data_IF_892425580218
#
_entry.id   IF_892425580218
#
_cell.length_a   1.000
_cell.length_b   1.000
_cell.length_c   1.000
_cell.angle_alpha   90.00
_cell.angle_beta   90.00
_cell.angle_gamma   90.00
#
_symmetry.space_group_name_H-M   'P 1'
#
loop_
_entity.id
_entity.type
_entity.pdbx_description
1 polymer ?
#
# COMPACT_ATOMS: atom_id res chain seq x y z
N UNK A 1 -30.82 18.77 -10.28
CA UNK A 1 -30.31 19.47 -11.21
C UNK A 1 -29.81 19.65 -12.56
N UNK A 2 -29.40 20.63 -13.55
CA UNK A 2 -29.39 20.11 -14.83
C UNK A 2 -27.64 20.21 -15.03
N UNK A 3 -26.99 20.42 -14.15
CA UNK A 3 -25.41 20.98 -14.31
C UNK A 3 -24.70 20.25 -13.47
N UNK A 4 -23.93 18.89 -13.89
CA UNK A 4 -23.32 18.40 -13.14
C UNK A 4 -21.88 19.50 -12.47
N UNK A 5 -21.42 18.96 -11.68
CA UNK A 5 -20.31 19.60 -10.66
C UNK A 5 -18.92 18.86 -10.45
N UNK A 6 -18.53 18.27 -10.51
CA UNK A 6 -17.38 18.47 -9.98
C UNK A 6 -16.11 19.01 -8.87
N UNK A 7 -15.94 18.81 -7.83
CA UNK A 7 -15.84 19.39 -6.61
C UNK A 7 -14.14 19.15 -5.73
N UNK A 8 -13.53 19.59 -5.48
CA UNK A 8 -12.51 19.27 -4.65
C UNK A 8 -12.97 19.25 -2.73
N UNK A 9 -12.62 17.95 -2.61
CA UNK A 9 -13.35 17.67 -1.20
C UNK A 9 -12.68 18.70 -0.09
N UNK A 10 -11.02 18.83 -0.29
CA UNK A 10 -10.12 19.75 0.93
C UNK A 10 -10.16 21.18 0.62
N UNK A 11 -10.87 21.94 -0.95
CA UNK A 11 -10.98 23.57 -0.69
C UNK A 11 -12.41 23.68 -0.99
N UNK A 12 -13.38 22.99 -1.41
CA UNK A 12 -14.60 23.07 -1.37
C UNK A 12 -15.30 23.71 -2.73
N UNK A 13 -14.09 23.80 -3.62
CA UNK A 13 -14.09 24.73 -4.93
C UNK A 13 -14.11 23.55 -5.84
N UNK A 14 -15.66 24.37 -7.10
CA UNK A 14 -15.71 23.57 -8.34
C UNK A 14 -14.42 23.48 -9.03
N UNK A 15 -13.97 21.90 -9.14
CA UNK A 15 -12.70 21.90 -10.04
C UNK A 15 -13.24 21.50 -11.79
N UNK A 16 -14.65 21.40 -12.00
CA UNK A 16 -14.83 21.54 -13.42
C UNK A 16 -16.80 21.55 -13.15
N UNK A 17 -17.23 22.30 -14.37
CA UNK A 17 -18.87 22.89 -14.10
C UNK A 17 -19.06 22.39 -15.33
N UNK A 18 -19.96 21.04 -15.87
CA UNK A 18 -20.68 20.56 -16.93
C UNK A 18 -21.56 21.02 -16.99
N UNK A 19 -21.95 22.11 -18.37
CA UNK A 19 -23.08 22.75 -18.39
C UNK A 19 -23.64 22.09 -19.94
N UNK A 20 -25.00 21.76 -20.24
CA UNK A 20 -25.36 20.64 -21.10
C UNK A 20 -27.13 19.79 -21.44
N UNK A 21 -26.83 19.89 -20.01
CA UNK A 21 -28.33 18.59 -20.53
C UNK A 21 -29.49 19.83 -19.71
N UNK A 22 -30.37 19.96 -20.36
CA UNK A 22 -31.97 20.53 -20.63
C UNK A 22 -32.97 20.37 -19.70
N UNK A 23 -32.68 19.03 -19.50
CA UNK A 23 -33.71 18.25 -18.13
C UNK A 23 -32.63 17.72 -16.78
N UNK A 24 -33.17 17.56 -15.59
CA UNK A 24 -33.03 16.59 -14.67
C UNK A 24 -31.77 15.54 -14.96
N UNK A 25 -30.98 16.03 -14.92
CA UNK A 25 -29.77 14.57 -14.37
C UNK A 25 -29.92 13.63 -13.55
N UNK A 26 -30.61 12.19 -13.87
CA UNK A 26 -30.94 11.32 -12.84
C UNK A 26 -29.84 10.29 -12.57
N UNK A 27 -28.75 10.73 -13.59
CA UNK A 27 -27.69 9.35 -13.12
C UNK A 27 -25.92 9.93 -13.23
N UNK A 28 -25.21 9.80 -12.72
CA UNK A 28 -24.17 9.68 -12.87
C UNK A 28 -22.92 8.75 -12.76
N UNK A 29 -21.95 8.46 -13.26
CA UNK A 29 -20.88 7.81 -13.61
C UNK A 29 -19.64 7.96 -13.36
N UNK A 30 -18.54 7.50 -13.34
CA UNK A 30 -17.26 7.82 -13.36
C UNK A 30 -17.10 6.43 -14.21
N UNK A 31 -15.59 6.95 -15.59
CA UNK A 31 -15.09 5.89 -16.69
C UNK A 31 -14.45 5.14 -15.23
N UNK A 32 -13.88 3.72 -15.05
CA UNK A 32 -13.07 3.10 -14.40
C UNK A 32 -11.48 3.89 -14.29
N UNK A 33 -10.91 4.44 -15.10
CA UNK A 33 -9.99 5.30 -14.86
C UNK A 33 -9.93 6.94 -14.50
N UNK A 34 -11.44 7.13 -14.24
CA UNK A 34 -11.81 8.57 -13.57
C UNK A 34 -11.53 9.82 -14.90
N UNK A 35 -10.77 9.23 -16.31
CA UNK A 35 -10.86 10.29 -17.11
C UNK A 35 -12.05 10.55 -17.42
N UNK A 36 -13.04 10.16 -17.75
CA UNK A 36 -14.39 10.57 -17.99
C UNK A 36 -15.55 10.75 -17.45
N UNK A 37 -16.64 11.18 -17.90
CA UNK A 37 -18.09 11.13 -16.20
C UNK A 37 -18.95 10.79 -17.78
N UNK A 38 -20.06 9.79 -17.37
CA UNK A 38 -21.40 9.91 -17.99
C UNK A 38 -21.93 10.32 -17.33
N UNK A 39 -23.48 11.01 -17.64
CA UNK A 39 -24.67 11.42 -16.76
C UNK A 39 -25.51 11.42 -18.09
N UNK A 40 -26.59 10.62 -17.56
CA UNK A 40 -28.37 10.43 -17.97
C UNK A 40 -28.88 11.17 -17.12
N UNK A 41 -29.79 11.81 -18.62
CA UNK A 41 -30.95 13.07 -18.25
C UNK A 41 -32.46 12.20 -18.48
N UNK A 42 -33.40 13.28 -18.21
CA UNK A 42 -34.76 13.31 -18.62
C UNK A 42 -34.67 13.92 -19.51
N UNK A 43 -33.89 15.17 -20.23
CA UNK A 43 -34.34 15.15 -21.68
C UNK A 43 -33.84 14.71 -22.81
N UNK A 44 -33.62 12.60 -22.65
CA UNK A 44 -33.84 11.95 -22.93
C UNK A 44 -32.13 11.52 -23.76
N UNK A 45 -31.44 12.29 -23.67
CA UNK A 45 -29.99 12.22 -23.76
C UNK A 45 -29.09 11.63 -22.33
N UNK A 46 -27.86 10.94 -23.19
CA UNK A 46 -26.51 10.39 -22.09
C UNK A 46 -25.58 11.54 -22.91
N UNK A 47 -24.70 12.05 -22.08
CA UNK A 47 -23.69 12.90 -22.25
C UNK A 47 -22.63 11.98 -21.40
N UNK A 48 -21.26 11.90 -22.42
CA UNK A 48 -19.81 12.07 -22.11
C UNK A 48 -19.48 12.88 -22.01
N UNK A 49 -18.89 13.66 -20.78
CA UNK A 49 -17.73 14.40 -20.48
C UNK A 49 -16.12 13.86 -20.51
N UNK A 50 -15.88 14.68 -21.12
CA UNK A 50 -14.22 14.26 -21.82
C UNK A 50 -13.32 16.16 -21.18
N UNK A 51 -12.43 15.87 -21.18
CA UNK A 51 -11.18 17.34 -20.40
C UNK A 51 -10.89 17.30 -19.01
N UNK A 52 -11.00 16.15 -18.59
CA UNK A 52 -10.06 16.13 -17.11
C UNK A 52 -8.55 16.04 -17.01
N UNK A 53 -8.35 16.57 -18.57
CA UNK A 53 -6.72 16.51 -18.93
C UNK A 53 -5.79 17.32 -17.61
N UNK A 54 -6.53 18.77 -17.47
CA UNK A 54 -5.10 19.55 -16.64
C UNK A 54 -5.43 18.70 -15.11
N UNK A 55 -6.41 18.20 -14.77
CA UNK A 55 -6.93 17.78 -13.69
C UNK A 55 -7.38 16.39 -13.39
N UNK A 56 -6.45 15.51 -13.96
CA UNK A 56 -6.56 13.66 -13.77
C UNK A 56 -7.17 13.35 -12.30
N UNK A 57 -8.00 13.10 -11.91
CA UNK A 57 -8.00 13.04 -10.83
C UNK A 57 -7.82 11.61 -10.17
N UNK A 58 -8.10 10.77 -10.95
CA UNK A 58 -7.28 9.31 -10.29
C UNK A 58 -6.13 9.92 -10.53
N UNK A 59 -5.24 10.21 -11.09
CA UNK A 59 -3.96 10.48 -10.80
C UNK A 59 -3.39 11.09 -9.77
N UNK A 60 -4.15 12.35 -9.65
CA UNK A 60 -4.13 13.12 -8.34
C UNK A 60 -4.42 12.37 -6.69
N UNK A 61 -5.48 11.84 -7.08
CA UNK A 61 -5.72 10.70 -5.65
C UNK A 61 -5.13 9.44 -5.42
N UNK A 62 -4.60 9.19 -6.56
CA UNK A 62 -3.69 8.07 -6.39
C UNK A 62 -2.32 8.48 -5.90
N UNK A 63 -1.50 9.76 -6.68
CA UNK A 63 -0.47 10.69 -6.18
C UNK A 63 -0.50 10.59 -4.28
N UNK A 64 -1.82 11.78 -4.27
CA UNK A 64 -1.86 11.83 -2.71
C UNK A 64 -1.93 10.38 -1.59
N UNK A 65 -2.39 9.31 -2.30
CA UNK A 65 -2.74 8.50 -1.53
C UNK A 65 -2.15 7.28 -1.49
N UNK A 66 -0.55 7.22 -2.45
CA UNK A 66 -0.08 6.24 -2.89
C UNK A 66 1.02 5.25 -1.91
N UNK A 67 1.06 5.92 -0.81
CA UNK A 67 1.45 5.27 1.03
C UNK A 67 -0.03 4.93 2.11
N UNK A 68 -0.95 5.66 1.38
CA UNK A 68 -2.24 5.08 2.46
C UNK A 68 -2.15 3.39 2.58
N UNK A 69 -2.70 2.81 3.57
CA UNK A 69 -2.93 1.06 3.82
C UNK A 69 -4.34 0.51 2.57
N UNK A 70 -5.31 1.27 2.60
CA UNK A 70 -6.32 0.99 1.08
C UNK A 70 -5.47 0.71 0.21
N UNK A 71 -4.68 1.34 -0.54
CA UNK A 71 -4.00 1.74 -1.46
C UNK A 71 -2.92 0.48 -1.88
N UNK A 72 -1.97 -0.18 -0.77
CA UNK A 72 -0.93 -0.62 -0.35
C UNK A 72 -1.43 -1.91 -0.62
N UNK A 73 -2.40 -2.49 0.59
CA UNK A 73 -2.25 -3.22 1.28
C UNK A 73 -3.81 -4.18 0.53
N UNK A 74 -3.74 -5.30 0.59
CA UNK A 74 -4.70 -6.23 0.30
C UNK A 74 -5.85 -6.54 1.69
N UNK A 75 -6.90 -6.30 1.22
CA UNK A 75 -7.90 -5.99 2.43
C UNK A 75 -8.43 -7.82 3.02
N UNK A 76 -8.26 -8.28 3.74
CA UNK A 76 -8.55 -9.79 4.04
C UNK A 76 -9.29 -9.99 3.49
N UNK A 77 -10.64 -9.40 3.45
CA UNK A 77 -11.91 -9.98 3.52
C UNK A 77 -12.08 -9.23 1.70
N UNK A 78 -11.35 -9.05 0.82
CA UNK A 78 -11.83 -8.70 -0.68
C UNK A 78 -10.52 -8.44 -1.17
N UNK A 79 -10.63 -10.49 -2.35
CA UNK A 79 -9.61 -10.74 -2.82
C UNK A 79 -8.92 -10.02 -3.99
N UNK A 80 -9.03 -8.13 -4.32
CA UNK A 80 -8.81 -7.69 -5.43
C UNK A 80 -8.36 -6.38 -4.29
N UNK A 81 -7.13 -5.95 -4.68
CA UNK A 81 -6.64 -4.51 -3.99
C UNK A 81 -6.87 -3.60 -4.97
N UNK A 82 -8.62 -3.54 -5.41
CA UNK A 82 -9.05 -3.24 -6.81
C UNK A 82 -8.54 -1.24 -6.73
N UNK A 83 -8.44 -0.69 -5.50
CA UNK A 83 -8.31 0.46 -5.57
C UNK A 83 -6.50 0.99 -5.91
N UNK A 84 -6.07 -0.06 -5.39
CA UNK A 84 -3.91 -0.25 -5.67
C UNK A 84 -3.92 -0.58 -7.40
N UNK A 85 -4.73 -1.63 -7.77
CA UNK A 85 -4.61 -2.17 -8.99
C UNK A 85 -5.43 -1.51 -10.36
N UNK A 86 -6.58 -0.13 -9.69
CA UNK A 86 -6.97 1.18 -10.36
C UNK A 86 -5.96 1.76 -10.34
N UNK A 87 -4.87 2.38 -9.58
CA UNK A 87 -4.23 3.14 -9.35
C UNK A 87 -2.90 2.79 -10.62
N UNK A 88 -2.55 1.26 -10.54
CA UNK A 88 -0.98 0.85 -11.59
C UNK A 88 -2.21 0.99 -12.89
N UNK A 89 -3.43 0.51 -13.08
CA UNK A 89 -3.87 0.68 -14.33
C UNK A 89 -4.00 1.48 -15.28
N UNK A 90 -4.70 2.75 -14.10
CA UNK A 90 -5.75 3.99 -15.01
C UNK A 90 -5.06 5.64 -14.34
N UNK A 91 -3.92 5.36 -13.45
CA UNK A 91 -3.38 6.79 -12.99
C UNK A 91 -2.16 7.59 -13.73
N UNK A 92 -2.18 7.15 -14.99
CA UNK A 92 -1.27 7.45 -15.98
C UNK A 92 0.20 7.50 -15.30
N UNK A 93 1.10 6.82 -14.55
CA UNK A 93 1.96 6.60 -13.73
C UNK A 93 3.03 6.32 -15.02
N UNK A 94 4.50 6.95 -14.21
CA UNK A 94 5.42 6.48 -15.40
C UNK A 94 6.00 4.73 -14.93
N UNK A 95 6.50 4.27 -15.19
CA UNK A 95 6.76 2.89 -14.93
C UNK A 95 8.02 2.81 -13.75
N UNK A 96 8.55 4.31 -13.36
CA UNK A 96 9.00 4.56 -12.31
C UNK A 96 8.19 4.16 -11.32
N UNK A 97 7.34 5.04 -10.97
CA UNK A 97 6.38 5.21 -10.06
C UNK A 97 5.55 4.24 -10.30
N UNK A 98 5.23 3.35 -10.92
CA UNK A 98 3.96 2.53 -10.67
C UNK A 98 5.37 1.12 -10.25
N UNK A 99 6.65 1.00 -10.52
CA UNK A 99 7.36 -0.08 -9.79
C UNK A 99 7.86 0.48 -8.49
N UNK A 100 7.79 1.41 -7.95
CA UNK A 100 8.01 2.00 -6.73
C UNK A 100 6.44 1.54 -6.14
N UNK A 101 5.42 1.72 -6.59
CA UNK A 101 4.45 1.47 -6.01
C UNK A 101 4.31 0.31 -5.31
N UNK A 102 4.33 -1.00 -6.45
CA UNK A 102 4.53 -2.41 -6.68
C UNK A 102 5.57 -2.55 -5.63
N UNK A 103 6.88 -2.08 -5.16
CA UNK A 103 7.18 -2.41 -4.22
C UNK A 103 6.84 -2.04 -2.91
N UNK A 104 6.15 -0.96 -2.72
CA UNK A 104 5.61 -0.66 -1.54
C UNK A 104 4.32 -2.26 -1.16
N UNK A 105 3.43 -2.35 -2.08
CA UNK A 105 2.33 -3.52 -2.06
C UNK A 105 3.79 -4.62 -1.80
N UNK A 106 4.15 -4.92 -2.34
CA UNK A 106 5.23 -6.19 -1.82
C UNK A 106 5.35 -6.18 -0.53
N UNK A 107 6.21 -5.13 0.34
CA UNK A 107 6.53 -4.56 1.39
C UNK A 107 5.37 -5.07 2.44
N UNK A 108 4.42 -4.46 1.82
CA UNK A 108 3.23 -4.27 3.07
C UNK A 108 3.04 -5.97 3.09
N UNK A 109 2.45 -6.71 1.47
CA UNK A 109 2.01 -8.02 1.91
C UNK A 109 3.36 -9.00 2.53
N UNK A 110 4.63 -8.65 2.89
CA UNK A 110 5.07 -9.52 3.38
C UNK A 110 5.45 -9.21 4.59
N UNK A 111 4.89 -8.00 5.16
CA UNK A 111 4.79 -7.97 6.74
C UNK A 111 3.18 -8.37 7.44
N UNK A 112 2.40 -9.22 6.28
CA UNK A 112 1.16 -8.85 6.93
C UNK A 112 0.48 -10.95 6.59
N UNK A 113 1.24 -11.32 5.56
CA UNK A 113 0.73 -12.38 5.08
C UNK A 113 2.03 -13.80 5.20
N UNK A 114 1.46 -14.77 5.74
CA UNK A 114 2.36 -15.84 6.63
C UNK A 114 3.15 -16.31 4.98
N UNK A 115 2.42 -16.23 4.19
CA UNK A 115 3.04 -16.58 2.64
C UNK A 115 3.55 -15.67 1.61
N UNK A 116 4.86 -15.62 1.86
CA UNK A 116 5.45 -14.63 1.22
C UNK A 116 5.43 -14.86 -0.52
N UNK A 117 4.44 -15.84 -1.23
CA UNK A 117 4.89 -16.29 -2.97
C UNK A 117 3.91 -14.48 -3.24
N UNK A 118 2.96 -14.13 -2.45
CA UNK A 118 2.15 -12.51 -3.19
C UNK A 118 2.91 -11.48 -3.37
N UNK A 119 4.03 -11.50 -2.41
CA UNK A 119 5.14 -10.37 -2.17
C UNK A 119 6.03 -10.21 -3.20
N UNK A 120 6.47 -11.74 -3.23
CA UNK A 120 7.61 -11.63 -4.34
C UNK A 120 7.11 -12.23 -5.78
N UNK A 121 6.20 -12.28 -5.48
CA UNK A 121 5.06 -11.92 -7.07
C UNK A 121 5.45 -10.00 -7.38
N UNK A 122 4.57 -9.59 -6.47
CA UNK A 122 5.05 -8.27 -6.91
C UNK A 122 5.76 -7.90 -6.87
N UNK A 123 7.17 -7.50 -6.09
CA UNK A 123 8.05 -7.05 -6.52
C UNK A 123 9.04 -7.33 -7.65
N UNK A 124 8.43 -8.84 -8.23
CA UNK A 124 9.00 -9.61 -9.68
C UNK A 124 8.45 -8.36 -10.89
N UNK A 125 7.42 -8.20 -10.65
CA UNK A 125 6.45 -7.02 -11.85
C UNK A 125 6.80 -5.91 -11.44
N UNK A 126 7.00 -5.08 -10.27
CA UNK A 126 8.02 -3.90 -10.11
C UNK A 126 9.38 -3.93 -10.87
N UNK A 127 10.20 -5.36 -10.56
CA UNK A 127 11.58 -5.23 -11.59
C UNK A 127 11.31 -5.30 -13.30
N UNK A 128 10.21 -5.82 -13.53
CA UNK A 128 10.03 -5.73 -14.79
C UNK A 128 9.62 -4.16 -15.89
N UNK A 129 9.25 -3.58 -14.72
CA UNK A 129 9.14 -2.03 -14.98
C UNK A 129 9.87 -1.06 -14.63
N UNK A 130 11.09 -1.75 -13.81
CA UNK A 130 12.51 -1.09 -13.38
C UNK A 130 13.24 -1.89 -12.46
N UNK A 131 14.32 -2.75 -13.32
CA UNK A 131 15.22 -4.06 -13.23
C UNK A 131 16.27 -3.78 -12.45
N UNK A 132 16.27 -2.01 -11.90
CA UNK A 132 17.25 -1.31 -11.01
C UNK A 132 16.89 -1.47 -9.87
N UNK A 133 15.36 -1.18 -9.51
CA UNK A 133 14.76 -0.72 -8.25
C UNK A 133 14.97 -1.37 -7.00
N UNK A 134 15.25 -0.64 -6.03
CA UNK A 134 15.17 -1.14 -5.10
C UNK A 134 14.32 -1.08 -4.31
N UNK A 135 13.91 -2.83 -3.54
CA UNK A 135 13.33 -3.57 -2.97
C UNK A 135 13.29 -2.98 -1.72
N UNK A 136 14.17 -2.66 -0.79
CA UNK A 136 13.68 -2.28 0.57
C UNK A 136 14.72 -1.09 0.53
N UNK A 137 14.02 0.01 -0.05
CA UNK A 137 14.89 1.63 0.30
C UNK A 137 14.79 2.50 1.58
N UNK A 138 14.46 1.59 2.59
CA UNK A 138 14.59 1.89 3.83
C UNK A 138 16.39 1.55 4.45
N UNK A 139 16.99 1.50 3.98
CA UNK A 139 18.54 0.55 3.76
C UNK A 139 19.26 1.32 3.13
N UNK A 140 20.31 1.83 3.38
CA UNK A 140 21.43 2.26 2.45
C UNK A 140 21.84 1.65 1.36
N UNK A 141 22.30 0.25 1.71
CA UNK A 141 22.09 -0.82 0.62
C UNK A 141 21.26 -1.36 -0.62
N UNK A 142 21.35 -1.20 -1.54
CA UNK A 142 20.82 -1.89 -3.09
C UNK A 142 20.16 -3.10 -2.38
N UNK A 143 18.17 -3.19 -2.32
CA UNK A 143 18.40 -4.57 -2.20
C UNK A 143 17.80 -5.36 -3.58
N UNK A 144 18.19 -5.94 -4.05
CA UNK A 144 17.49 -6.36 -5.64
C UNK A 144 16.46 -7.69 -5.53
N UNK A 145 16.90 -8.50 -4.58
CA UNK A 145 16.40 -9.90 -4.35
C UNK A 145 14.93 -10.00 -3.97
N UNK A 146 14.05 -10.32 -4.46
CA UNK A 146 12.44 -10.33 -3.72
C UNK A 146 12.48 -11.37 -2.91
N UNK A 147 13.48 -12.41 -2.55
CA UNK A 147 13.05 -13.44 -1.93
C UNK A 147 13.54 -13.13 -0.48
N UNK A 148 15.02 -12.51 -0.66
CA UNK A 148 15.48 -12.13 0.79
C UNK A 148 15.00 -10.68 1.47
N UNK A 149 14.29 -9.66 0.74
CA UNK A 149 13.69 -9.09 0.89
C UNK A 149 12.17 -8.93 1.77
N UNK A 150 11.51 -9.79 0.93
CA UNK A 150 10.54 -10.67 1.68
C UNK A 150 10.69 -11.22 3.08
N UNK A 151 11.31 -11.94 3.13
CA UNK A 151 11.92 -12.95 4.09
C UNK A 151 12.37 -11.99 5.10
N UNK A 152 12.88 -10.93 5.18
CA UNK A 152 13.65 -10.15 5.79
C UNK A 152 12.53 -9.47 6.71
N UNK A 153 11.82 -8.45 5.58
CA UNK A 153 10.45 -7.99 5.78
C UNK A 153 9.56 -8.42 6.89
N UNK A 154 9.42 -9.77 6.63
CA UNK A 154 8.19 -10.57 7.26
C UNK A 154 9.13 -10.74 8.99
N UNK A 155 10.59 -11.17 8.91
CA UNK A 155 11.46 -11.32 10.17
C UNK A 155 11.16 -10.34 11.26
N UNK A 156 11.64 -8.97 10.64
CA UNK A 156 10.73 -7.68 10.67
C UNK A 156 9.89 -7.27 11.72
N UNK A 157 8.57 -7.57 11.02
CA UNK A 157 7.51 -7.73 11.25
C UNK A 157 6.76 -8.51 12.68
N UNK A 158 7.40 -10.38 12.48
CA UNK A 158 7.65 -11.07 13.49
C UNK A 158 8.62 -10.26 14.85
N UNK A 159 9.72 -10.03 14.80
CA UNK A 159 10.34 -9.33 15.87
C UNK A 159 9.72 -7.72 16.34
N UNK A 160 9.19 -6.85 15.43
CA UNK A 160 7.96 -5.84 15.84
C UNK A 160 7.20 -6.78 16.74
N UNK A 161 6.33 -7.31 16.53
CA UNK A 161 4.94 -8.44 17.29
C UNK A 161 5.49 -8.70 18.75
N UNK A 162 7.16 -9.65 18.47
CA UNK A 162 7.43 -10.50 19.58
C UNK A 162 7.90 -9.05 21.01
N UNK A 163 8.46 -8.29 20.02
CA UNK A 163 8.46 -6.90 21.50
C UNK A 163 7.60 -6.49 21.74
N UNK A 164 6.19 -6.34 21.23
CA UNK A 164 4.96 -5.67 21.69
C UNK A 164 4.19 -6.95 22.55
N UNK A 165 4.54 -7.80 22.44
CA UNK A 165 4.12 -9.23 23.41
C UNK A 165 4.81 -8.99 24.78
N UNK A 166 6.22 -9.20 24.64
CA UNK A 166 7.42 -8.97 25.58
C UNK A 166 7.07 -7.90 26.73
N UNK A 167 6.69 -6.63 26.19
CA UNK A 167 6.12 -5.39 26.84
C UNK A 167 4.83 -5.60 27.43
N UNK A 168 3.90 -6.23 27.21
CA UNK A 168 2.76 -6.82 27.59
C UNK A 168 3.17 -8.26 28.92
N UNK A 169 3.72 -8.45 29.15
CA UNK A 169 4.36 -9.66 30.16
C UNK A 169 4.22 -11.11 29.54
N UNK A 170 3.49 -10.88 27.87
CA UNK A 170 3.46 -12.58 27.58
C UNK A 170 4.44 -13.01 27.19
N UNK A 171 5.32 -13.49 27.77
CA UNK A 171 7.15 -13.70 27.58
C UNK A 171 7.24 -14.88 26.47
N UNK A 172 6.33 -16.04 27.05
CA UNK A 172 6.00 -17.51 26.13
C UNK A 172 5.63 -16.77 24.74
N UNK A 173 4.90 -16.43 24.88
CA UNK A 173 4.47 -15.82 23.05
C UNK A 173 5.25 -15.33 22.55
N UNK A 174 6.31 -14.31 23.01
CA UNK A 174 7.31 -13.15 22.44
C UNK A 174 8.21 -14.13 22.06
N UNK A 175 8.72 -15.07 22.81
CA UNK A 175 9.80 -16.36 22.55
C UNK A 175 9.31 -16.58 21.29
N UNK A 176 8.18 -17.36 20.94
CA UNK A 176 7.81 -17.95 20.09
C UNK A 176 7.84 -17.15 18.74
N UNK A 177 7.79 -16.01 18.65
CA UNK A 177 7.35 -15.24 17.76
C UNK A 177 8.78 -14.43 17.45
N UNK A 178 9.93 -14.72 18.04
CA UNK A 178 11.52 -14.50 17.92
C UNK A 178 11.65 -15.36 16.90
N UNK A 179 11.31 -16.78 17.57
CA UNK A 179 11.90 -18.22 17.15
C UNK A 179 11.60 -18.09 15.48
N UNK A 180 10.01 -17.57 15.35
CA UNK A 180 9.34 -17.60 13.52
C UNK A 180 10.18 -16.72 12.91
N UNK A 181 10.78 -15.24 13.42
CA UNK A 181 11.59 -14.41 13.11
C UNK A 181 13.04 -15.05 12.76
N UNK A 182 13.52 -15.61 13.08
CA UNK A 182 14.86 -16.06 12.48
C UNK A 182 14.71 -17.37 11.84
N UNK A 183 13.58 -18.31 11.83
CA UNK A 183 13.32 -19.18 11.12
C UNK A 183 13.19 -18.29 9.23
N UNK A 184 12.40 -16.86 9.54
CA UNK A 184 12.92 -16.33 7.87
C UNK A 184 13.83 -16.08 7.51
N UNK A 185 14.71 -15.34 8.78
CA UNK A 185 16.13 -14.64 8.78
C UNK A 185 16.91 -15.35 10.03
N UNK A 186 17.58 -16.07 9.99
CA UNK A 186 18.59 -16.32 11.05
C UNK A 186 19.31 -15.48 11.69
N UNK A 187 19.85 -14.38 11.06
CA UNK A 187 20.68 -13.66 11.54
C UNK A 187 19.66 -12.29 11.97
N UNK A 188 18.67 -11.91 11.81
CA UNK A 188 17.90 -11.00 12.36
C UNK A 188 18.48 -10.57 13.61
N UNK A 189 18.77 -8.91 13.79
CA UNK A 189 18.84 -8.72 15.41
C UNK A 189 17.58 -8.52 15.66
N UNK A 190 16.62 -9.21 16.99
CA UNK A 190 15.52 -9.72 17.67
C UNK A 190 15.60 -7.89 18.63
N UNK A 191 16.37 -7.24 18.64
CA UNK A 191 16.46 -5.99 19.83
C UNK A 191 17.38 -4.86 18.92
N UNK A 192 16.28 -4.44 17.60
CA UNK A 192 17.37 -3.35 17.14
C UNK A 192 17.13 -1.75 17.46
N UNK A 193 16.72 -1.72 18.75
CA UNK A 193 16.94 -0.65 19.64
C UNK A 193 18.23 -0.72 20.75
N UNK A 194 19.28 -1.90 20.61
CA UNK A 194 20.42 -1.80 21.21
C UNK A 194 21.11 -1.42 20.09
N UNK A 195 22.22 -0.93 21.15
CA UNK A 195 23.88 -0.98 20.20
C UNK A 195 24.21 -2.21 19.02
N UNK A 196 24.39 -3.46 20.49
CA UNK A 196 24.46 -4.57 19.81
C UNK A 196 23.58 -5.56 19.55
N UNK A 197 23.72 -6.61 18.21
CA UNK A 197 22.74 -7.50 17.93
C UNK A 197 22.75 -8.52 18.90
N UNK A 198 21.06 -8.64 19.05
CA UNK A 198 20.50 -9.42 20.21
C UNK A 198 19.74 -10.73 19.56
N UNK A 199 20.76 -11.77 19.21
CA UNK A 199 20.15 -13.11 18.90
C UNK A 199 19.16 -13.66 20.08
N UNK A 200 19.34 -13.85 21.14
CA UNK A 200 18.87 -14.77 22.16
C UNK A 200 17.08 -14.10 22.39
N UNK A 201 16.40 -15.32 22.11
CA UNK A 201 15.19 -14.59 21.96
C UNK A 201 14.47 -14.44 23.70
N UNK A 202 14.79 -15.87 24.82
CA UNK A 202 14.62 -15.59 25.73
C UNK A 202 15.27 -14.10 26.36
N UNK A 203 16.80 -13.88 26.19
CA UNK A 203 17.16 -12.77 26.72
C UNK A 203 16.72 -11.34 26.52
N UNK A 204 16.06 -11.32 25.11
CA UNK A 204 15.46 -10.16 24.43
C UNK A 204 14.30 -10.24 25.28
N UNK A 205 13.72 -11.48 25.09
CA UNK A 205 11.99 -11.40 25.76
C UNK A 205 11.80 -10.89 26.99
N UNK A 206 13.21 -11.23 27.96
CA UNK A 206 13.06 -10.43 29.28
C UNK A 206 13.55 -9.30 29.76
N UNK A 207 14.30 -8.90 28.72
CA UNK A 207 14.71 -7.68 28.93
C UNK A 207 13.66 -6.42 28.30
N UNK A 208 12.58 -6.61 27.74
CA UNK A 208 11.51 -5.73 27.40
C UNK A 208 10.53 -6.16 27.92
N UNK A 209 10.42 -7.35 28.86
CA UNK A 209 9.32 -7.65 30.43
C UNK A 209 8.88 -6.09 30.56
N UNK A 210 7.88 -5.85 31.56
CA UNK A 210 7.47 -4.77 32.60
C UNK A 210 8.48 -4.63 33.78
N UNK A 211 9.00 -5.74 34.19
CA UNK A 211 9.63 -5.43 35.90
C UNK A 211 11.35 -5.40 35.46
N UNK A 212 11.58 -5.65 34.18
CA UNK A 212 12.97 -5.62 33.84
C UNK A 212 13.95 -4.55 34.40
N UNK A 213 13.20 -3.79 35.69
CA UNK A 213 13.91 -2.42 35.86
C UNK A 213 13.48 -2.97 37.33
#
# INVERSE_FOLDING_TARGET
>A
SRIVCLWDTETGQPLNIFVGHTHIVSEIAFSPDGKQIISGSHDNTVRLWIGLDEQNLLKEGCDKLQFHPDLVTPQKNNQDNKAGEACLKYADWEDKTKAEFMVRQGRAISQQEPNLKNAVKKFKEAQKLNPDIDLNPDTEVIDKDPTTVAHLLAAQAKVSQGGKLARKGKIKEAISTYQEAQKLNPDIDLNPNTREIDKEPKTVAQQLAPDSK
#
